data_IF_027126291585
#
_entry.id   IF_027126291585
#
_cell.length_a   1.000
_cell.length_b   1.000
_cell.length_c   1.000
_cell.angle_alpha   90.00
_cell.angle_beta   90.00
_cell.angle_gamma   90.00
#
_symmetry.space_group_name_H-M   'P 1'
#
loop_
_entity.id
_entity.type
_entity.pdbx_description
1 polymer ?
#
# COMPACT_ATOMS: atom_id res chain seq x y z
N UNK A 1 -7.14 -4.76 38.78
CA UNK A 1 -6.22 -3.71 37.73
C UNK A 1 -7.06 -3.23 36.76
N UNK A 2 -8.09 -4.11 36.10
CA UNK A 2 -8.87 -4.55 35.02
C UNK A 2 -10.46 -3.40 34.92
N UNK A 3 -10.43 -3.33 36.33
CA UNK A 3 -11.95 -2.20 36.49
C UNK A 3 -11.35 -0.53 36.01
N UNK A 4 -9.62 -0.47 36.63
CA UNK A 4 -9.59 1.06 36.08
C UNK A 4 -9.26 1.38 34.98
N UNK A 5 -8.44 0.34 34.61
CA UNK A 5 -8.65 0.64 32.67
C UNK A 5 -9.68 0.91 31.84
N UNK A 6 -10.40 -0.20 32.41
CA UNK A 6 -12.09 0.09 31.66
C UNK A 6 -12.72 1.57 32.26
N UNK A 7 -12.22 1.56 33.34
CA UNK A 7 -12.80 2.88 34.05
C UNK A 7 -12.17 3.85 33.24
N UNK A 8 -10.49 4.02 32.40
CA UNK A 8 -10.32 4.96 31.78
C UNK A 8 -10.50 5.26 30.86
N UNK A 9 -11.16 4.21 29.88
CA UNK A 9 -11.11 3.97 28.59
C UNK A 9 -12.61 4.50 28.63
N UNK A 10 -13.42 4.52 29.32
CA UNK A 10 -14.38 4.53 29.57
C UNK A 10 -14.70 6.02 29.68
N UNK A 11 -14.05 6.79 30.60
CA UNK A 11 -13.32 7.79 31.01
C UNK A 11 -13.10 8.57 29.91
N UNK A 12 -11.65 8.25 28.84
CA UNK A 12 -11.31 8.97 28.08
C UNK A 12 -12.77 8.85 26.87
N UNK A 13 -13.34 8.02 26.64
CA UNK A 13 -14.59 8.15 25.71
C UNK A 13 -15.41 9.14 26.28
N UNK A 14 -15.87 8.91 27.17
CA UNK A 14 -16.63 10.05 28.21
C UNK A 14 -16.03 11.32 27.65
N UNK A 15 -14.64 11.49 27.76
CA UNK A 15 -14.03 12.88 27.82
C UNK A 15 -14.12 13.33 26.14
N UNK A 16 -13.66 12.54 25.87
CA UNK A 16 -14.13 12.63 24.31
C UNK A 16 -15.35 13.05 23.54
N UNK A 17 -16.30 12.52 24.42
CA UNK A 17 -17.60 12.58 23.97
C UNK A 17 -18.71 13.65 25.04
N UNK A 18 -17.68 13.88 26.33
CA UNK A 18 -18.29 14.60 27.47
C UNK A 18 -18.20 16.42 26.69
N UNK A 19 -18.09 16.25 25.88
CA UNK A 19 -17.77 17.65 24.76
C UNK A 19 -18.76 18.11 24.09
N UNK A 20 -19.41 17.62 23.46
CA UNK A 20 -20.03 17.66 22.36
C UNK A 20 -20.93 16.01 21.82
N UNK A 21 -21.91 16.38 21.67
CA UNK A 21 -23.34 16.02 21.22
C UNK A 21 -23.00 13.91 21.32
N UNK A 22 -24.45 12.94 22.02
CA UNK A 22 -24.41 11.63 21.65
C UNK A 22 -23.93 11.19 20.12
N UNK A 23 -24.40 12.20 19.20
CA UNK A 23 -23.54 11.92 17.61
C UNK A 23 -22.43 11.42 17.59
N UNK A 24 -21.47 12.13 18.32
CA UNK A 24 -20.07 11.95 18.32
C UNK A 24 -18.99 10.34 18.80
N UNK A 25 -20.37 10.18 19.83
CA UNK A 25 -19.41 8.85 20.80
C UNK A 25 -20.38 7.79 19.83
N UNK A 26 -21.82 7.79 19.21
CA UNK A 26 -22.12 6.67 18.16
C UNK A 26 -20.59 6.80 16.81
N UNK A 27 -20.59 8.15 16.67
CA UNK A 27 -20.01 8.15 15.46
C UNK A 27 -17.82 7.35 15.30
N UNK A 28 -17.67 6.98 16.49
CA UNK A 28 -16.56 6.33 16.71
C UNK A 28 -16.81 5.11 16.84
N UNK A 29 -17.99 4.35 17.54
CA UNK A 29 -17.81 2.89 17.64
C UNK A 29 -19.04 2.74 16.36
N UNK A 30 -19.66 3.44 15.42
CA UNK A 30 -19.85 2.80 13.94
C UNK A 30 -19.00 3.73 12.89
N UNK A 31 -17.32 3.87 13.52
CA UNK A 31 -16.55 4.27 12.74
C UNK A 31 -16.37 3.12 11.16
N UNK A 32 -16.50 3.65 9.99
CA UNK A 32 -16.27 2.55 8.51
C UNK A 32 -14.81 2.29 8.30
N UNK A 33 -14.12 2.13 9.76
CA UNK A 33 -12.28 1.59 10.18
C UNK A 33 -12.09 0.78 11.06
N UNK A 34 -11.60 -0.48 10.90
CA UNK A 34 -11.38 -0.96 11.82
C UNK A 34 -10.49 -0.21 13.28
N UNK A 35 -10.54 0.21 14.30
CA UNK A 35 -10.26 1.15 15.31
C UNK A 35 -9.57 0.35 16.71
N UNK A 36 -8.56 0.56 17.03
CA UNK A 36 -7.72 0.03 18.13
C UNK A 36 -7.28 1.06 19.16
N UNK A 37 -7.54 0.92 20.55
CA UNK A 37 -7.03 1.29 21.78
C UNK A 37 -6.58 0.82 22.62
N UNK A 38 -4.71 1.03 22.73
CA UNK A 38 -4.21 0.48 23.49
C UNK A 38 -3.10 1.38 24.72
N UNK A 39 -2.68 0.64 25.93
CA UNK A 39 -2.07 1.73 26.77
C UNK A 39 -0.46 1.20 26.15
N UNK A 40 0.29 2.35 25.80
CA UNK A 40 1.59 2.55 25.38
C UNK A 40 2.23 2.05 26.21
N UNK A 41 2.94 1.74 27.34
CA UNK A 41 3.52 1.27 28.21
C UNK A 41 3.43 -0.35 28.43
N UNK A 42 2.12 -0.83 28.42
CA UNK A 42 1.86 -2.19 28.19
C UNK A 42 1.84 -3.29 27.01
N UNK A 43 1.24 -2.07 25.96
CA UNK A 43 0.84 -2.42 24.89
C UNK A 43 -0.63 -3.65 25.06
N UNK A 44 -1.10 -3.64 25.84
CA UNK A 44 -2.23 -4.03 26.19
C UNK A 44 -3.55 -3.63 25.86
N UNK A 45 -4.33 -3.55 24.76
CA UNK A 45 -5.54 -3.78 24.11
C UNK A 45 -6.46 -3.41 25.23
N UNK A 46 -6.89 -2.24 25.20
CA UNK A 46 -8.26 -1.95 26.14
C UNK A 46 -9.21 -1.61 25.33
N UNK A 47 -9.87 -1.42 24.38
CA UNK A 47 -10.60 -1.06 23.22
C UNK A 47 -10.39 -0.90 21.92
N UNK A 48 -11.64 -1.65 20.98
CA UNK A 48 -11.36 -2.09 19.56
C UNK A 48 -12.85 -1.82 19.34
N UNK A 49 -13.54 -1.79 18.25
CA UNK A 49 -14.70 -1.61 17.42
C UNK A 49 -14.83 -3.05 16.88
N UNK A 50 -16.28 -3.42 16.19
CA UNK A 50 -16.62 -4.33 15.79
C UNK A 50 -15.65 -4.91 14.43
N UNK A 51 -15.44 -3.75 13.48
CA UNK A 51 -14.60 -3.90 12.85
C UNK A 51 -13.48 -4.27 12.80
N UNK A 52 -12.82 -3.96 13.83
CA UNK A 52 -11.10 -4.59 14.28
C UNK A 52 -11.17 -5.91 14.82
N UNK A 53 -12.65 -6.03 15.58
CA UNK A 53 -12.80 -7.54 15.88
C UNK A 53 -13.12 -8.60 14.94
N UNK A 54 -14.01 -7.78 13.62
CA UNK A 54 -13.67 -8.82 12.43
C UNK A 54 -13.01 -9.21 11.91
N UNK A 55 -12.01 -8.22 12.07
CA UNK A 55 -10.30 -7.81 11.12
C UNK A 55 -10.06 -9.63 11.64
N UNK A 56 -9.71 -9.34 12.80
CA UNK A 56 -8.74 -10.00 13.79
C UNK A 56 -9.47 -11.70 13.73
N UNK A 57 -10.86 -11.74 13.59
CA UNK A 57 -11.67 -13.23 14.12
C UNK A 57 -11.73 -13.44 15.58
N UNK A 58 -11.07 -12.42 16.52
CA UNK A 58 -10.71 -12.42 18.30
C UNK A 58 -11.84 -12.12 18.68
N UNK A 59 -12.84 -12.28 18.81
CA UNK A 59 -14.47 -11.59 19.33
C UNK A 59 -13.36 -10.98 20.92
N UNK A 60 -14.63 -11.90 21.85
CA UNK A 60 -14.08 -11.58 23.41
C UNK A 60 -12.59 -11.74 23.53
N UNK A 61 -12.06 -12.33 23.25
CA UNK A 61 -10.30 -12.70 23.62
C UNK A 61 -9.27 -11.29 23.43
N UNK A 62 -9.88 -10.42 22.59
CA UNK A 62 -8.66 -9.47 22.07
C UNK A 62 -8.59 -8.54 23.30
N UNK A 63 -9.26 -8.71 24.64
CA UNK A 63 -9.19 -7.86 25.61
C UNK A 63 -8.07 -8.33 26.94
N UNK A 64 -7.44 -7.61 27.38
CA UNK A 64 -6.08 -7.95 27.97
C UNK A 64 -5.46 -8.73 26.89
N UNK A 65 -4.59 -8.83 26.18
CA UNK A 65 -4.02 -9.23 25.43
C UNK A 65 -3.15 -8.06 24.47
N UNK A 66 -1.64 -8.32 24.71
CA UNK A 66 -1.04 -7.32 23.48
C UNK A 66 -1.16 -7.06 22.29
N UNK A 67 -0.64 -5.79 21.88
CA UNK A 67 -1.31 -5.72 20.56
C UNK A 67 -0.49 -6.70 19.62
N UNK A 68 1.15 -6.43 19.57
CA UNK A 68 1.91 -7.98 18.99
C UNK A 68 1.92 -9.15 19.27
N UNK A 69 0.89 -9.82 20.38
CA UNK A 69 0.12 -10.94 20.07
C UNK A 69 -0.85 -11.30 19.21
N UNK A 70 -1.60 -10.03 19.13
CA UNK A 70 -2.77 -9.70 18.20
C UNK A 70 -2.04 -9.49 16.61
N UNK A 71 -1.20 -8.77 16.73
CA UNK A 71 -0.87 -8.29 15.44
C UNK A 71 0.70 -8.69 15.33
N UNK A 72 1.38 -9.61 14.55
CA UNK A 72 2.38 -10.00 14.87
C UNK A 72 3.40 -8.85 14.08
N UNK A 73 4.17 -8.88 14.58
CA UNK A 73 5.38 -7.10 13.50
C UNK A 73 4.76 -6.18 13.28
N UNK A 74 3.77 -5.98 14.33
CA UNK A 74 2.74 -4.56 14.23
C UNK A 74 3.68 -3.62 15.28
N UNK A 75 4.54 -2.75 15.00
CA UNK A 75 5.26 -1.79 15.90
C UNK A 75 4.71 -0.19 16.30
N UNK A 76 4.69 0.06 17.27
CA UNK A 76 3.98 1.48 17.44
C UNK A 76 4.82 2.59 17.85
N UNK A 77 6.52 2.69 17.73
CA UNK A 77 7.26 3.19 17.76
C UNK A 77 6.98 4.42 17.05
N UNK A 78 6.56 4.63 16.62
CA UNK A 78 6.42 5.40 15.25
C UNK A 78 5.57 6.52 16.09
N UNK A 79 4.18 5.85 16.56
CA UNK A 79 3.46 7.10 17.51
C UNK A 79 4.26 7.83 18.34
N UNK A 80 5.33 7.27 19.40
CA UNK A 80 6.53 7.79 20.56
C UNK A 80 7.08 9.04 19.74
N UNK A 81 7.94 8.76 18.21
CA UNK A 81 8.28 9.96 17.75
C UNK A 81 7.48 10.57 17.50
N UNK A 82 6.43 10.69 17.47
CA UNK A 82 5.68 12.09 17.32
C UNK A 82 4.31 11.68 15.50
N UNK A 83 5.43 10.40 15.35
CA UNK A 83 4.40 10.47 13.74
C UNK A 83 2.30 9.74 13.67
N UNK A 84 2.06 10.65 12.72
CA UNK A 84 0.74 9.93 13.12
C UNK A 84 0.12 9.20 11.90
N UNK A 85 1.11 8.28 11.39
CA UNK A 85 0.92 7.56 10.04
C UNK A 85 2.33 6.72 10.30
N UNK A 86 1.46 5.62 10.07
CA UNK A 86 2.85 4.31 9.75
C UNK A 86 3.72 4.71 8.99
N UNK A 87 5.37 4.29 8.72
CA UNK A 87 5.83 4.37 7.99
C UNK A 87 5.82 4.22 6.60
N UNK A 88 5.14 3.06 6.72
CA UNK A 88 5.29 2.08 5.17
C UNK A 88 4.13 1.84 5.19
N UNK A 89 3.51 0.63 4.42
CA UNK A 89 1.98 -0.38 4.00
C UNK A 89 2.49 -1.13 5.02
N UNK A 90 1.38 -1.52 5.95
CA UNK A 90 1.70 -2.81 6.79
C UNK A 90 1.00 -3.80 5.99
N UNK A 91 1.45 -4.87 5.99
CA UNK A 91 0.93 -6.32 5.47
C UNK A 91 0.66 -7.42 6.53
N UNK A 92 -0.77 -7.56 6.95
CA UNK A 92 -1.29 -8.66 7.47
C UNK A 92 -2.55 -9.51 7.06
N UNK A 93 -2.62 -10.79 6.95
CA UNK A 93 -3.68 -11.84 6.55
C UNK A 93 -3.47 -11.36 5.45
N UNK A 94 -2.85 -11.57 4.36
CA UNK A 94 -3.25 -10.98 2.81
C UNK A 94 -3.55 -9.65 2.19
N UNK A 95 -3.49 -8.64 3.13
CA UNK A 95 -3.97 -7.81 3.08
C UNK A 95 -3.01 -6.68 3.46
N UNK A 96 -3.56 -5.37 3.09
CA UNK A 96 -2.29 -4.22 3.16
C UNK A 96 -3.09 -2.85 3.22
N UNK A 97 -2.61 -2.60 4.46
CA UNK A 97 -3.32 -1.78 5.41
C UNK A 97 -1.68 -0.22 5.29
N UNK A 98 -2.87 0.68 5.37
CA UNK A 98 -2.51 1.91 5.80
C UNK A 98 -2.42 2.16 7.16
N UNK A 99 -1.64 2.45 8.13
CA UNK A 99 -2.47 2.85 9.73
C UNK A 99 -2.09 3.97 10.26
N UNK A 100 -3.27 4.64 10.77
CA UNK A 100 -3.08 5.75 11.02
C UNK A 100 -2.91 5.78 12.78
N UNK A 101 -2.71 6.91 13.75
CA UNK A 101 -2.87 7.06 14.67
C UNK A 101 -2.37 8.14 15.76
N UNK A 102 -2.76 8.29 17.08
CA UNK A 102 -2.74 9.42 17.96
C UNK A 102 -2.50 9.00 19.15
N UNK A 103 -1.59 9.92 20.01
CA UNK A 103 -1.49 9.39 21.52
C UNK A 103 -2.00 10.58 22.23
N UNK A 104 -3.22 10.42 23.22
CA UNK A 104 -3.60 10.85 23.89
C UNK A 104 -2.39 10.57 25.03
N UNK A 105 -2.24 12.38 25.34
CA UNK A 105 -1.40 12.43 26.66
C UNK A 105 -2.13 12.70 28.29
N UNK A 106 -1.87 12.35 28.89
CA UNK A 106 -2.89 12.69 30.46
C UNK A 106 -2.56 14.17 30.61
N UNK A 107 -3.60 14.62 31.17
CA UNK A 107 -3.36 16.29 31.89
C UNK A 107 -2.08 16.13 32.45
N UNK A 108 -1.65 17.74 33.18
CA UNK A 108 -0.59 17.40 33.91
C UNK A 108 -1.37 17.17 35.33
N UNK A 109 -2.71 17.50 35.64
CA UNK A 109 -3.12 17.55 37.03
C UNK A 109 -3.80 16.05 37.06
N UNK A 110 -3.43 14.91 36.20
CA UNK A 110 -4.66 14.02 36.64
C UNK A 110 -4.00 13.02 36.75
N UNK A 111 -2.93 12.97 37.78
CA UNK A 111 -1.90 11.82 38.43
C UNK A 111 -1.18 11.02 37.13
N UNK A 112 -1.22 9.67 38.19
CA UNK A 112 -0.85 8.02 36.67
C UNK A 112 -1.78 7.87 36.12
N UNK A 113 -1.97 8.62 34.58
CA UNK A 113 -2.94 8.14 33.81
C UNK A 113 -2.08 7.15 32.69
N UNK A 114 -2.90 6.35 32.52
CA UNK A 114 -2.21 5.75 31.10
C UNK A 114 -1.81 6.95 30.14
N UNK A 115 -0.81 6.62 29.12
CA UNK A 115 -1.02 6.82 27.67
C UNK A 115 -1.15 6.35 26.54
N UNK A 116 -2.39 6.57 26.12
CA UNK A 116 -3.67 5.49 25.37
C UNK A 116 -3.24 6.12 23.64
N UNK A 117 -2.99 4.86 22.99
CA UNK A 117 -2.52 5.17 21.35
C UNK A 117 -3.92 4.69 20.83
N UNK A 118 -4.43 5.45 20.01
CA UNK A 118 -5.78 4.93 19.26
C UNK A 118 -5.09 4.83 17.41
N UNK A 119 -5.10 3.71 16.98
CA UNK A 119 -4.84 3.36 15.62
C UNK A 119 -6.84 3.40 14.93
N UNK A 120 -6.32 3.82 13.40
CA UNK A 120 -6.86 3.03 12.31
C UNK A 120 -6.54 2.31 11.58
N UNK A 121 -7.05 1.70 10.92
CA UNK A 121 -6.62 0.48 10.04
C UNK A 121 -7.49 0.91 8.79
N UNK A 122 -6.41 1.68 7.43
CA UNK A 122 -7.50 1.33 5.98
C UNK A 122 -6.85 0.51 5.42
N UNK A 123 -7.71 -0.17 4.58
CA UNK A 123 -7.60 -1.55 4.27
C UNK A 123 -7.46 -0.52 2.13
N UNK A 124 -6.21 -0.85 2.11
CA UNK A 124 -5.86 0.00 0.82
C UNK A 124 -5.25 -1.81 -0.32
N UNK A 125 -5.46 -2.72 -0.25
CA UNK A 125 -5.61 -3.62 -1.26
C UNK A 125 -5.56 -3.90 -2.15
N UNK A 126 -7.44 -3.25 -2.55
CA UNK A 126 -7.54 -3.26 -3.83
C UNK A 126 -7.15 -1.79 -4.80
N UNK A 127 -6.61 -0.89 -3.90
CA UNK A 127 -6.03 0.07 -4.30
C UNK A 127 -4.78 0.08 -4.88
N UNK A 128 -3.55 -0.63 -4.37
CA UNK A 128 -2.49 -0.90 -4.34
C UNK A 128 -2.12 -2.42 -5.34
N UNK A 129 -3.02 -3.35 -5.82
CA UNK A 129 -3.35 -3.93 -6.59
C UNK A 129 -3.87 -3.76 -7.99
N UNK A 130 -4.18 -2.59 -8.03
CA UNK A 130 -4.54 -1.41 -8.99
C UNK A 130 -3.89 -0.66 -9.66
N UNK A 131 -2.63 -0.12 -8.39
CA UNK A 131 -2.02 0.40 -9.02
C UNK A 131 -0.73 -0.58 -9.64
N UNK A 132 -0.16 -1.46 -8.78
CA UNK A 132 0.63 -2.26 -9.51
C UNK A 132 0.19 -2.53 -10.76
N UNK A 133 -1.22 -3.05 -10.76
CA UNK A 133 -1.73 -3.33 -12.57
C UNK A 133 -1.42 -2.03 -13.02
N UNK A 134 -1.69 -0.97 -12.90
CA UNK A 134 -1.73 0.12 -13.92
C UNK A 134 -0.23 0.18 -14.51
N UNK A 135 0.76 0.34 -13.35
CA UNK A 135 2.64 0.04 -13.86
C UNK A 135 2.51 -0.79 -14.76
N UNK A 136 2.40 -2.14 -14.16
CA UNK A 136 3.00 -3.28 -14.62
C UNK A 136 2.24 -3.00 -16.77
N UNK A 137 0.97 -2.42 -16.84
CA UNK A 137 0.53 -2.50 -18.27
C UNK A 137 0.64 -0.65 -18.61
N UNK A 138 1.28 -0.03 -18.19
CA UNK A 138 2.14 1.49 -18.70
C UNK A 138 3.01 0.60 -20.10
N UNK A 139 2.03 1.51 -21.15
CA UNK A 139 2.30 1.53 -22.64
C UNK A 139 4.06 1.75 -22.49
N UNK A 140 5.17 1.26 -22.95
CA UNK A 140 6.46 1.67 -23.51
C UNK A 140 6.54 1.77 -24.49
N UNK A 141 6.96 3.21 -25.39
CA UNK A 141 7.21 3.18 -26.44
C UNK A 141 8.70 3.15 -26.59
N UNK A 142 9.96 2.62 -27.51
CA UNK A 142 10.70 2.70 -27.83
C UNK A 142 11.07 2.90 -29.41
N UNK A 143 11.90 3.51 -29.86
CA UNK A 143 12.33 3.80 -31.34
C UNK A 143 13.76 3.25 -31.28
N UNK A 144 14.07 2.08 -32.18
CA UNK A 144 14.99 1.48 -32.59
C UNK A 144 15.19 2.09 -34.12
N UNK A 145 16.45 2.54 -34.11
CA UNK A 145 17.11 3.33 -35.29
C UNK A 145 18.45 2.14 -35.66
N UNK A 146 18.75 1.83 -36.98
CA UNK A 146 19.51 0.82 -37.70
C UNK A 146 20.76 1.97 -37.65
N UNK A 147 21.97 2.24 -36.94
CA UNK A 147 22.87 2.89 -37.46
C UNK A 147 23.52 2.45 -39.00
N UNK A 148 24.17 3.64 -39.40
CA UNK A 148 24.84 3.44 -40.79
C UNK A 148 23.57 2.50 -41.67
N UNK A 149 22.47 2.98 -41.80
CA UNK A 149 21.77 2.08 -42.88
C UNK A 149 22.05 2.42 -44.20
N UNK A 150 22.75 3.60 -44.78
CA UNK A 150 23.00 3.99 -45.80
C UNK A 150 24.14 3.48 -45.96
N UNK A 151 25.41 3.11 -45.67
CA UNK A 151 26.45 2.62 -45.66
C UNK A 151 26.55 1.01 -45.98
N UNK A 152 25.65 0.58 -45.23
CA UNK A 152 25.28 -0.79 -45.66
C UNK A 152 24.44 -1.25 -46.62
N UNK A 153 23.23 -0.37 -46.92
CA UNK A 153 22.58 -0.51 -48.74
C UNK A 153 23.48 -0.32 -49.47
N UNK A 154 24.66 0.34 -49.38
CA UNK A 154 25.21 0.56 -50.48
C UNK A 154 26.11 -0.43 -50.46
N UNK A 155 27.44 -1.15 -49.54
CA UNK A 155 27.87 -1.96 -49.63
C UNK A 155 26.99 -3.38 -49.88
N UNK A 156 26.00 -3.53 -49.73
CA UNK A 156 25.02 -4.60 -50.30
C UNK A 156 24.81 -4.54 -51.83
N UNK A 157 24.67 -5.62 -52.32
CA UNK A 157 24.97 -5.78 -53.57
C UNK A 157 23.30 -6.02 -54.40
N UNK A 158 22.42 -5.29 -54.85
CA UNK A 158 21.62 -4.68 -55.14
C UNK A 158 20.18 -5.99 -54.91
N UNK A 159 20.90 -6.88 -55.85
CA UNK A 159 19.75 -8.20 -55.50
C UNK A 159 19.75 -8.66 -54.14
N UNK A 160 20.49 -8.55 -53.58
CA UNK A 160 20.29 -8.88 -51.75
C UNK A 160 20.09 -8.04 -50.98
N UNK A 161 19.66 -6.89 -50.91
CA UNK A 161 18.99 -5.62 -50.13
C UNK A 161 17.28 -6.36 -49.67
N UNK A 162 16.56 -6.54 -50.45
CA UNK A 162 15.53 -7.13 -50.15
C UNK A 162 15.45 -8.30 -49.16
N UNK A 163 16.62 -9.16 -49.18
CA UNK A 163 16.67 -10.57 -48.44
C UNK A 163 17.40 -9.66 -47.18
N UNK A 164 18.26 -8.96 -47.18
CA UNK A 164 18.08 -8.60 -45.85
C UNK A 164 17.79 -7.36 -45.17
N UNK A 165 17.00 -7.20 -45.73
CA UNK A 165 15.93 -6.38 -45.01
C UNK A 165 15.12 -7.13 -44.22
N UNK A 166 14.10 -7.74 -44.88
CA UNK A 166 13.25 -8.97 -44.73
C UNK A 166 14.06 -10.18 -43.59
N UNK A 167 15.18 -10.06 -43.30
CA UNK A 167 15.38 -11.12 -42.19
C UNK A 167 15.87 -9.65 -41.33
N UNK A 168 15.86 -8.95 -41.56
CA UNK A 168 15.99 -7.46 -39.83
C UNK A 168 14.52 -7.64 -39.73
N UNK A 169 13.60 -6.96 -40.50
CA UNK A 169 12.17 -7.20 -40.06
C UNK A 169 11.93 -8.55 -39.62
N UNK A 170 12.10 -9.74 -39.96
CA UNK A 170 11.44 -11.26 -39.11
C UNK A 170 12.20 -10.85 -37.72
N UNK A 171 13.21 -10.47 -38.12
CA UNK A 171 13.79 -10.78 -36.15
C UNK A 171 13.71 -9.59 -35.39
N UNK A 172 13.05 -8.50 -36.09
CA UNK A 172 12.27 -7.60 -35.02
C UNK A 172 10.93 -8.26 -35.04
N UNK A 173 10.06 -8.85 -35.70
CA UNK A 173 9.01 -9.14 -35.53
C UNK A 173 9.20 -10.56 -34.12
N UNK A 174 9.89 -10.87 -34.40
CA UNK A 174 10.42 -11.95 -33.58
C UNK A 174 10.55 -11.63 -32.02
N UNK A 175 11.52 -10.61 -31.64
CA UNK A 175 11.14 -9.75 -30.57
C UNK A 175 10.30 -9.09 -30.30
N UNK A 176 9.39 -8.51 -31.21
CA UNK A 176 8.53 -7.74 -30.91
C UNK A 176 7.35 -8.71 -30.34
N UNK A 177 6.80 -9.52 -30.83
CA UNK A 177 6.08 -11.24 -30.86
C UNK A 177 6.47 -11.24 -28.76
N UNK A 178 7.82 -11.70 -28.88
CA UNK A 178 8.36 -12.23 -27.58
C UNK A 178 8.21 -11.18 -26.26
N UNK A 179 7.62 -10.12 -26.63
CA UNK A 179 7.46 -8.92 -25.49
C UNK A 179 6.08 -9.02 -26.00
N UNK A 180 5.09 -9.78 -26.52
CA UNK A 180 3.77 -9.18 -26.81
C UNK A 180 3.73 -7.31 -27.18
N UNK A 181 4.68 -7.20 -27.87
CA UNK A 181 3.86 -6.14 -28.44
C UNK A 181 3.80 -5.88 -29.90
N UNK A 182 3.49 -4.80 -30.51
CA UNK A 182 3.54 -3.76 -31.90
C UNK A 182 4.83 -3.12 -32.32
N UNK A 183 5.01 -3.87 -33.48
CA UNK A 183 6.24 -3.14 -33.86
C UNK A 183 5.66 -2.42 -35.56
N UNK A 184 6.11 -1.24 -36.20
CA UNK A 184 5.90 -0.17 -36.84
C UNK A 184 7.13 0.20 -37.55
N UNK A 185 7.44 -0.27 -38.50
CA UNK A 185 8.32 0.39 -39.55
C UNK A 185 7.61 1.40 -40.28
N UNK A 186 8.10 2.90 -39.48
CA UNK A 186 7.85 3.73 -40.01
C UNK A 186 8.74 5.09 -40.81
N UNK A 187 10.18 4.29 -40.92
CA UNK A 187 11.07 5.34 -41.78
C UNK A 187 12.22 3.75 -42.31
N UNK A 188 12.86 4.39 -43.12
CA UNK A 188 13.81 3.50 -43.80
C UNK A 188 14.62 2.56 -42.40
N UNK A 189 15.29 3.50 -42.17
CA UNK A 189 16.33 3.20 -40.88
C UNK A 189 15.17 3.28 -39.43
N UNK A 190 14.01 3.16 -39.45
CA UNK A 190 13.71 3.38 -37.53
C UNK A 190 12.06 2.68 -37.87
N UNK A 191 12.52 2.24 -36.90
CA UNK A 191 11.29 0.92 -36.37
C UNK A 191 10.50 1.44 -34.92
N UNK A 192 9.50 1.51 -34.79
CA UNK A 192 8.55 2.28 -33.62
C UNK A 192 7.88 0.97 -33.19
N UNK A 193 8.23 0.41 -31.68
CA UNK A 193 7.51 -0.30 -30.89
C UNK A 193 6.74 -0.12 -29.53
N UNK A 194 5.83 -0.63 -29.40
CA UNK A 194 5.04 -0.42 -28.28
C UNK A 194 4.49 -1.67 -27.78
N UNK A 195 4.81 -1.66 -26.01
CA UNK A 195 4.78 -2.67 -25.46
C UNK A 195 4.52 -2.49 -24.08
N UNK A 196 4.14 -3.54 -23.47
CA UNK A 196 4.11 -2.89 -21.96
C UNK A 196 5.28 -3.09 -21.15
N UNK A 197 5.53 -2.34 -19.86
CA UNK A 197 6.42 -2.65 -18.83
C UNK A 197 6.57 -3.85 -18.16
N UNK A 198 5.91 -4.64 -18.20
CA UNK A 198 6.10 -6.16 -17.84
C UNK A 198 6.76 -6.98 -18.64
N UNK A 199 6.80 -6.28 -19.98
CA UNK A 199 7.44 -7.17 -20.89
C UNK A 199 9.12 -6.46 -21.03
N UNK A 200 9.51 -5.56 -20.38
CA UNK A 200 10.68 -5.20 -20.27
C UNK A 200 11.38 -5.64 -18.98
N UNK A 201 10.60 -5.88 -17.50
CA UNK A 201 11.49 -6.26 -16.59
C UNK A 201 11.94 -7.89 -16.78
#
# INVERSE_FOLDING_TARGET
RNKMAQASVRQYMDRVSGGMDTARSSNMLYAPLPMLVFDVATGEILWCNDMFTDLTGLKDKIFETAVDAVIPDFTYRWLLDGKREYPEQFRWNDRIYRVFGALSRPEPEGGDQPTLATTYWMDVTDTEEMRRTLELTRPVVAILMVDNYEDLMKACPESKRSAVLAQLEEKLDQWSAGADGLMLHYDRDRYLFVFEERSYS
#
